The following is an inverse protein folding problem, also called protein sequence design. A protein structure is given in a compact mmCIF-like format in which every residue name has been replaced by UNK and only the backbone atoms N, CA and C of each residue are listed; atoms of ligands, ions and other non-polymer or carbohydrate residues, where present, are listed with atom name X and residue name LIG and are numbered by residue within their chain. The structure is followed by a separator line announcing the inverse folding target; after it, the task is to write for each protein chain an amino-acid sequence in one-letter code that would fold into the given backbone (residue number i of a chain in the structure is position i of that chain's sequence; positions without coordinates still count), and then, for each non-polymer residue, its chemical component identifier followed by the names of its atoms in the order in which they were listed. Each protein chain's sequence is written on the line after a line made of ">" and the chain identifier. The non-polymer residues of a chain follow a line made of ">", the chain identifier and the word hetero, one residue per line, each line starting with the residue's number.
data_IF_797572017740
#
_entry.id   IF_797572017740
#
_cell.length_a   1.000
_cell.length_b   1.000
_cell.length_c   1.000
_cell.angle_alpha   90.00
_cell.angle_beta   90.00
_cell.angle_gamma   90.00
#
_symmetry.space_group_name_H-M   'P 1'
#
loop_
_entity.id
_entity.type
_entity.pdbx_description
1 polymer ?
#
# COMPACT_ATOMS: atom_id res chain seq x y z
N UNK A 1 46.76 -21.53 -10.75
CA UNK A 1 46.01 -22.67 -9.89
C UNK A 1 45.16 -22.87 -10.95
N UNK A 2 45.26 -24.06 -10.85
CA UNK A 2 44.44 -24.55 -12.29
C UNK A 2 42.80 -24.75 -11.19
N UNK A 3 41.10 -24.37 -11.46
CA UNK A 3 40.14 -24.76 -10.83
C UNK A 3 40.11 -26.11 -11.28
N UNK A 4 39.39 -26.79 -10.40
CA UNK A 4 39.29 -28.42 -10.75
C UNK A 4 37.78 -27.93 -11.80
N UNK A 5 37.46 -28.69 -12.71
CA UNK A 5 36.19 -28.73 -13.28
C UNK A 5 35.44 -29.76 -12.83
N UNK A 6 34.58 -29.05 -11.96
CA UNK A 6 33.53 -29.90 -11.32
C UNK A 6 32.59 -30.70 -12.42
N UNK A 7 32.43 -32.21 -12.36
CA UNK A 7 31.67 -33.17 -13.14
C UNK A 7 30.46 -32.64 -12.83
N UNK A 8 29.76 -33.11 -13.78
CA UNK A 8 28.29 -32.49 -13.98
C UNK A 8 27.34 -32.98 -12.84
N UNK A 9 27.39 -33.70 -12.40
CA UNK A 9 26.65 -34.30 -11.42
C UNK A 9 26.86 -33.69 -10.01
N UNK A 10 28.68 -33.35 -9.60
CA UNK A 10 28.92 -32.41 -8.65
C UNK A 10 28.13 -30.96 -8.82
N UNK A 11 27.80 -30.26 -10.30
CA UNK A 11 27.19 -29.05 -10.42
C UNK A 11 26.09 -29.05 -10.34
N UNK A 12 24.74 -30.29 -10.62
CA UNK A 12 23.37 -30.22 -9.74
C UNK A 12 23.45 -30.31 -8.39
N UNK A 13 24.55 -31.08 -7.81
CA UNK A 13 24.49 -31.61 -6.84
C UNK A 13 25.29 -30.02 -5.36
N UNK A 14 25.39 -29.31 -6.31
CA UNK A 14 25.72 -27.63 -5.67
C UNK A 14 24.71 -26.97 -5.74
N UNK A 15 23.53 -27.08 -7.17
CA UNK A 15 22.66 -26.38 -7.22
C UNK A 15 21.76 -26.71 -6.05
N UNK A 16 21.43 -28.49 -6.15
CA UNK A 16 20.55 -28.71 -4.80
C UNK A 16 20.94 -27.96 -3.26
N UNK A 17 22.38 -28.21 -2.77
CA UNK A 17 22.54 -27.51 -1.90
C UNK A 17 22.57 -26.52 -1.69
N UNK A 18 22.55 -25.18 -2.75
CA UNK A 18 22.01 -23.89 -2.24
C UNK A 18 20.23 -23.39 -3.21
N UNK A 19 20.09 -23.97 -3.60
CA UNK A 19 18.25 -24.31 -3.78
C UNK A 19 17.38 -24.33 -2.95
N UNK A 20 18.24 -26.07 -1.64
CA UNK A 20 16.72 -26.04 -1.30
C UNK A 20 16.40 -25.32 0.20
N UNK A 21 18.02 -24.84 1.01
CA UNK A 21 17.27 -24.08 2.15
C UNK A 21 16.65 -22.34 1.67
N UNK A 22 16.93 -22.30 0.25
CA UNK A 22 16.16 -21.04 0.01
C UNK A 22 14.72 -21.57 -0.22
N UNK A 23 14.02 -22.42 -0.60
CA UNK A 23 13.04 -23.14 -0.76
C UNK A 23 12.53 -23.82 0.80
N UNK A 24 13.08 -24.03 1.41
CA UNK A 24 12.87 -24.81 2.43
C UNK A 24 11.96 -23.25 3.70
N UNK A 25 13.21 -22.36 3.00
CA UNK A 25 13.04 -20.90 4.41
C UNK A 25 11.89 -20.17 3.65
N UNK A 26 11.12 -20.07 2.47
CA UNK A 26 10.54 -19.44 1.78
C UNK A 26 8.99 -20.30 2.29
N UNK A 27 9.32 -21.05 2.31
CA UNK A 27 8.20 -21.97 2.57
C UNK A 27 7.52 -22.10 3.93
N UNK A 28 8.59 -22.14 4.94
CA UNK A 28 8.14 -22.27 6.22
C UNK A 28 8.00 -20.36 6.86
N UNK A 29 7.88 -19.17 5.96
CA UNK A 29 7.75 -18.07 6.26
C UNK A 29 6.88 -18.25 5.29
N UNK A 30 6.13 -19.07 4.43
CA UNK A 30 4.53 -18.61 3.60
C UNK A 30 3.77 -19.62 4.95
N UNK A 31 4.42 -20.56 4.97
CA UNK A 31 3.46 -21.22 6.09
C UNK A 31 3.06 -20.60 7.62
N UNK A 32 4.18 -19.96 8.06
CA UNK A 32 3.92 -19.12 8.96
C UNK A 32 2.94 -17.90 8.86
N UNK A 33 2.63 -17.31 8.11
CA UNK A 33 2.15 -15.99 7.62
C UNK A 33 0.63 -16.68 6.91
N UNK A 34 0.52 -17.54 6.40
CA UNK A 34 -0.87 -18.23 5.69
C UNK A 34 -1.82 -19.05 6.35
N UNK A 35 -0.62 -20.26 6.95
CA UNK A 35 -1.99 -21.27 7.77
C UNK A 35 -1.70 -20.74 9.00
N UNK A 36 -0.52 -20.55 9.69
CA UNK A 36 -0.44 -20.39 11.26
C UNK A 36 -1.08 -18.54 11.80
N UNK A 37 -1.23 -18.16 10.55
CA UNK A 37 -1.78 -16.42 11.00
C UNK A 37 -1.06 -15.78 11.49
N UNK A 38 -0.08 -16.08 12.54
CA UNK A 38 0.68 -15.41 13.54
C UNK A 38 1.07 -13.61 13.10
N UNK A 39 1.15 -13.61 12.02
CA UNK A 39 1.86 -12.50 11.68
C UNK A 39 0.59 -11.65 11.37
N UNK A 40 0.61 -10.26 12.12
CA UNK A 40 -0.20 -9.96 11.76
C UNK A 40 0.14 -8.76 9.95
N UNK A 41 -0.51 -9.29 9.08
CA UNK A 41 -0.39 -8.14 7.72
C UNK A 41 -0.91 -6.81 7.95
N UNK A 42 0.60 -6.26 7.91
CA UNK A 42 0.68 -4.86 7.88
C UNK A 42 -1.05 -4.28 7.51
N UNK A 43 -1.78 -3.45 8.20
CA UNK A 43 -2.76 -3.04 7.41
C UNK A 43 -2.01 -1.57 6.60
N UNK A 44 -2.06 -1.74 5.55
CA UNK A 44 -2.03 -0.97 4.68
C UNK A 44 -3.53 0.23 4.66
N UNK A 45 -3.62 1.21 5.36
CA UNK A 45 -4.67 1.78 5.53
C UNK A 45 -5.01 1.87 3.64
N UNK A 46 -6.01 1.28 2.95
CA UNK A 46 -7.03 0.84 1.60
C UNK A 46 -6.91 2.64 2.21
N UNK A 47 -6.36 3.12 0.47
CA UNK A 47 -7.13 4.51 0.19
C UNK A 47 -8.50 4.30 0.17
N UNK A 48 -8.88 5.36 0.77
CA UNK A 48 -10.42 5.09 0.73
C UNK A 48 -10.94 5.63 -0.60
N UNK A 49 -11.68 4.90 -0.93
CA UNK A 49 -12.41 5.40 -2.81
C UNK A 49 -12.51 6.49 -2.41
N UNK A 50 -12.23 8.07 -2.11
CA UNK A 50 -13.04 8.86 -2.52
C UNK A 50 -13.75 9.41 -3.54
N UNK A 51 -14.82 8.62 -3.62
CA UNK A 51 -16.14 8.92 -4.24
C UNK A 51 -15.95 10.44 -4.74
N UNK A 52 -15.49 11.28 -5.63
CA UNK A 52 -15.90 12.76 -6.26
C UNK A 52 -17.43 12.89 -6.12
N UNK A 53 -17.73 12.41 -5.18
CA UNK A 53 -19.27 12.87 -5.05
C UNK A 53 -19.02 14.75 -4.43
N UNK A 54 -18.62 15.52 -5.46
CA UNK A 54 -18.79 16.81 -5.36
C UNK A 54 -20.15 16.89 -5.70
N UNK A 55 -20.61 16.75 -4.34
CA UNK A 55 -21.86 17.96 -3.90
C UNK A 55 -21.26 18.90 -4.43
N UNK A 56 -21.93 20.03 -5.77
CA UNK A 56 -21.75 20.91 -5.54
C UNK A 56 -22.85 21.68 -4.65
N UNK A 57 -21.85 21.68 -3.54
CA UNK A 57 -22.30 23.45 -2.65
C UNK A 57 -22.11 24.05 -3.03
N UNK A 58 -23.29 24.66 -3.97
CA UNK A 58 -23.15 26.09 -4.12
C UNK A 58 -22.77 26.82 -2.87
N UNK A 59 -21.37 26.86 -2.88
CA UNK A 59 -20.66 28.14 -2.23
C UNK A 59 -21.44 29.59 -3.03
N UNK A 60 -23.44 29.74 -2.76
CA UNK A 60 -23.70 31.08 -3.43
C UNK A 60 -23.03 31.96 -2.06
N UNK A 61 -22.23 32.75 -2.95
CA UNK A 61 -21.58 33.87 -1.88
C UNK A 61 -22.59 34.55 -0.71
N UNK A 62 -22.13 34.62 0.44
CA UNK A 62 -23.19 35.48 1.66
C UNK A 62 -22.91 36.81 0.77
N UNK A 63 -24.44 37.79 0.47
CA UNK A 63 -24.62 38.73 0.09
C UNK A 63 -23.10 39.85 0.90
N UNK A 64 -22.31 40.24 -0.36
CA UNK A 64 -21.78 41.57 0.58
C UNK A 64 -22.35 42.65 1.27
N UNK A 65 -22.64 42.44 2.51
CA UNK A 65 -23.11 43.55 3.58
C UNK A 65 -21.80 44.46 3.53
N UNK A 66 -22.20 45.53 2.38
CA UNK A 66 -22.18 47.08 2.65
C UNK A 66 -22.52 47.67 2.54
N UNK A 67 -23.31 48.65 3.55
CA UNK A 67 -23.22 50.05 3.17
C UNK A 67 -23.57 51.11 2.55
N UNK A 68 -24.76 51.21 1.95
CA UNK A 68 -25.35 52.70 1.46
C UNK A 68 -26.51 53.68 1.92
N UNK A 69 -26.70 54.32 2.56
CA UNK A 69 -27.58 55.20 2.19
C UNK A 69 -29.25 55.50 2.95
N UNK A 70 -29.31 55.37 4.49
CA UNK A 70 -29.53 55.97 5.43
C UNK A 70 -30.35 56.63 4.59
N UNK A 71 -31.82 56.22 5.01
CA UNK A 71 -33.27 57.15 4.78
C UNK A 71 -34.30 56.61 5.80
N UNK A 72 -34.48 57.57 6.78
CA UNK A 72 -35.44 56.61 7.91
C UNK A 72 -37.06 57.12 7.44
N UNK A 73 -37.72 56.04 7.84
CA UNK A 73 -38.98 56.16 7.66
C UNK A 73 -39.90 57.18 8.41
N UNK A 74 -41.44 57.48 7.70
CA UNK A 74 -42.70 57.74 8.64
C UNK A 74 -42.81 59.33 8.16
N UNK A 75 -43.65 59.90 7.66
CA UNK A 75 -45.13 60.33 8.13
C UNK A 75 -45.87 60.15 6.69
#
# INVERSE_FOLDING_TARGET
>A
MATPKLSPQARRLKTIIVALPILVASSYVFYKREIVKEVPRRTIPKPENVTPSATLESKVFPPDVDSESKRPSST
#
